data_IF_494467628745
#
_entry.id   IF_494467628745
#
_cell.length_a   1.000
_cell.length_b   1.000
_cell.length_c   1.000
_cell.angle_alpha   90.00
_cell.angle_beta   90.00
_cell.angle_gamma   90.00
#
_symmetry.space_group_name_H-M   'P 1'
#
loop_
_entity.id
_entity.type
_entity.pdbx_description
1 polymer ?
#
# COMPACT_ATOMS: atom_id res chain seq x y z
N UNK A 1 36.11 32.18 59.49
CA UNK A 1 35.47 31.49 59.01
C UNK A 1 34.17 31.28 60.06
N UNK A 2 33.55 30.39 59.54
CA UNK A 2 32.73 29.29 58.37
C UNK A 2 31.38 30.12 57.65
N UNK A 3 31.48 29.31 56.55
CA UNK A 3 31.85 27.87 56.21
C UNK A 3 30.23 27.93 54.26
N UNK A 4 31.24 27.65 53.56
CA UNK A 4 30.19 27.28 52.19
C UNK A 4 28.83 26.71 52.62
N UNK A 5 27.63 26.88 51.78
CA UNK A 5 26.53 26.27 51.40
C UNK A 5 26.34 26.02 49.73
N UNK A 6 26.94 26.28 48.93
CA UNK A 6 26.30 24.95 48.00
C UNK A 6 24.82 25.70 47.51
N UNK A 7 24.67 25.95 46.36
CA UNK A 7 25.74 25.20 45.16
C UNK A 7 24.92 24.24 44.77
N UNK A 8 24.22 23.51 44.72
CA UNK A 8 23.44 22.10 43.98
C UNK A 8 21.86 22.40 43.82
N UNK A 9 21.37 23.35 43.09
CA UNK A 9 19.76 23.52 42.30
C UNK A 9 19.99 23.17 40.52
N UNK A 10 21.13 22.72 40.23
CA UNK A 10 21.42 22.40 38.78
C UNK A 10 21.51 20.86 38.31
N UNK A 11 21.53 20.28 38.69
CA UNK A 11 21.62 18.65 39.14
C UNK A 11 20.60 17.52 38.43
N UNK A 12 19.14 18.37 39.08
CA UNK A 12 18.44 16.88 39.32
C UNK A 12 17.27 17.02 37.91
N UNK A 13 16.95 17.81 37.02
CA UNK A 13 16.00 17.97 36.30
C UNK A 13 16.63 17.13 34.80
N UNK A 14 18.42 16.60 34.69
CA UNK A 14 18.55 15.90 33.85
C UNK A 14 18.44 14.72 33.79
N UNK A 15 18.60 14.12 35.10
CA UNK A 15 18.69 12.34 35.78
C UNK A 15 17.57 11.96 36.01
N UNK A 16 16.45 13.14 36.17
CA UNK A 16 15.07 12.18 36.48
C UNK A 16 14.33 12.21 34.92
N UNK A 17 14.49 12.65 33.67
CA UNK A 17 14.23 12.82 32.52
C UNK A 17 14.67 11.72 32.03
N UNK A 18 16.37 11.09 32.60
CA UNK A 18 17.07 10.16 31.96
C UNK A 18 16.07 8.79 32.12
N UNK A 19 15.64 8.69 33.63
CA UNK A 19 15.10 7.37 34.12
C UNK A 19 14.10 6.98 34.03
N UNK A 20 13.17 8.13 33.92
CA UNK A 20 11.70 8.02 33.64
C UNK A 20 11.94 7.55 31.81
N UNK A 21 12.43 8.25 30.57
CA UNK A 21 12.88 7.94 29.66
C UNK A 21 13.20 6.24 29.56
N UNK A 22 14.05 6.01 30.09
CA UNK A 22 14.56 4.47 30.61
C UNK A 22 13.43 3.34 30.97
N UNK A 23 12.88 3.62 32.03
CA UNK A 23 11.64 3.33 32.61
C UNK A 23 10.32 2.99 31.35
N UNK A 24 10.37 4.31 30.91
CA UNK A 24 9.42 4.33 29.59
C UNK A 24 9.85 3.38 28.19
N UNK A 25 10.72 2.75 27.97
CA UNK A 25 11.71 2.39 27.02
C UNK A 25 11.53 0.70 27.66
N UNK A 26 12.21 0.89 29.01
CA UNK A 26 11.55 -0.91 29.55
C UNK A 26 10.46 -1.43 29.47
N UNK A 27 9.42 -0.54 29.94
CA UNK A 27 8.09 -0.86 30.08
C UNK A 27 7.05 -0.71 28.84
N UNK A 28 7.36 -0.12 28.06
CA UNK A 28 7.45 0.12 26.79
C UNK A 28 8.50 0.13 25.75
N UNK A 29 9.01 -0.61 25.05
CA UNK A 29 10.30 -1.28 24.29
C UNK A 29 9.24 -0.35 22.59
N UNK A 30 10.54 0.62 22.39
CA UNK A 30 9.89 1.31 21.09
C UNK A 30 9.91 0.06 20.32
N UNK A 31 8.33 0.29 19.77
CA UNK A 31 8.00 -0.38 18.93
C UNK A 31 8.26 -0.42 17.32
N UNK A 32 9.44 -1.09 16.91
CA UNK A 32 9.63 -1.07 15.41
C UNK A 32 8.52 -1.04 15.18
N UNK A 33 7.41 0.06 14.70
CA UNK A 33 6.45 -0.09 14.23
C UNK A 33 6.41 0.98 12.49
N UNK A 34 6.13 0.02 11.72
CA UNK A 34 6.13 1.08 10.45
C UNK A 34 5.00 2.02 10.85
N UNK A 35 4.93 2.94 9.62
CA UNK A 35 3.97 4.08 9.88
C UNK A 35 2.62 3.77 9.32
N UNK A 36 1.63 4.59 9.92
CA UNK A 36 0.25 4.02 8.99
C UNK A 36 0.25 5.35 7.59
N UNK A 37 0.26 4.71 6.75
CA UNK A 37 -0.33 5.06 5.41
C UNK A 37 -1.01 6.27 5.49
N UNK A 38 -0.35 7.46 4.70
CA UNK A 38 -1.79 8.71 4.11
C UNK A 38 -2.91 8.33 3.64
N UNK A 39 -3.86 8.51 4.13
CA UNK A 39 -5.28 8.34 3.18
C UNK A 39 -5.14 8.58 1.90
N UNK A 40 -5.05 9.86 1.48
CA UNK A 40 -4.97 10.67 0.23
C UNK A 40 -3.90 10.04 -0.72
N UNK A 41 -2.63 9.13 -0.15
CA UNK A 41 -1.65 8.78 -0.76
C UNK A 41 -1.56 8.64 -2.20
N UNK A 42 -2.42 8.10 -2.82
CA UNK A 42 -3.08 8.28 -4.14
C UNK A 42 -3.49 9.41 -4.82
N UNK A 43 -3.91 10.33 -4.76
CA UNK A 43 -4.17 11.90 -4.48
C UNK A 43 -2.53 12.74 -5.05
N UNK A 44 -2.00 11.85 -4.00
CA UNK A 44 -0.79 12.89 -3.75
C UNK A 44 0.53 12.16 -5.06
N UNK A 45 0.06 10.54 -4.86
CA UNK A 45 1.16 9.81 -5.15
C UNK A 45 0.87 9.33 -6.90
N UNK A 46 1.04 10.13 -7.87
CA UNK A 46 0.63 9.44 -9.49
C UNK A 46 1.74 9.32 -10.26
N UNK A 47 1.24 8.68 -11.38
CA UNK A 47 2.05 8.59 -12.92
C UNK A 47 2.26 9.72 -13.04
N UNK A 48 3.18 10.34 -14.19
CA UNK A 48 3.77 11.55 -14.39
C UNK A 48 4.52 12.46 -13.66
N UNK A 49 4.33 11.97 -12.28
CA UNK A 49 4.85 12.88 -11.18
C UNK A 49 6.45 12.60 -10.75
N UNK A 50 7.50 13.04 -10.49
CA UNK A 50 8.81 13.31 -10.07
C UNK A 50 8.81 12.30 -8.70
N UNK A 51 9.54 11.21 -9.02
CA UNK A 51 9.95 10.19 -7.70
C UNK A 51 10.30 11.17 -6.61
N UNK A 52 11.46 11.91 -7.08
CA UNK A 52 12.42 12.61 -6.13
C UNK A 52 11.50 12.84 -4.79
N UNK A 53 10.22 13.92 -5.42
CA UNK A 53 9.49 14.41 -4.30
C UNK A 53 8.61 13.60 -4.01
N UNK A 54 8.58 12.37 -3.81
CA UNK A 54 7.59 10.97 -3.28
C UNK A 54 8.94 10.72 -2.31
N UNK A 55 9.98 10.51 -2.42
CA UNK A 55 11.19 10.25 -1.38
C UNK A 55 11.25 11.10 -0.36
N UNK A 56 11.10 12.74 -0.69
CA UNK A 56 11.02 13.46 0.20
C UNK A 56 9.84 13.39 1.12
N UNK A 57 8.90 13.12 0.56
CA UNK A 57 7.26 13.07 0.99
C UNK A 57 7.38 12.10 2.21
N UNK A 58 7.71 10.48 1.50
CA UNK A 58 7.76 9.30 2.49
C UNK A 58 8.66 8.75 3.26
N UNK A 59 10.21 9.67 2.52
CA UNK A 59 11.54 9.14 3.07
C UNK A 59 11.85 8.04 2.28
N UNK A 60 12.83 7.32 3.11
CA UNK A 60 13.48 6.26 2.18
C UNK A 60 12.34 5.03 2.00
N UNK A 61 12.32 4.15 1.14
CA UNK A 61 11.45 3.22 0.12
C UNK A 61 11.84 1.86 1.40
N UNK A 62 11.47 0.94 1.59
CA UNK A 62 11.78 -0.63 2.43
C UNK A 62 12.82 -1.51 1.64
N UNK A 63 12.35 -1.22 0.14
CA UNK A 63 13.67 -1.60 -0.79
C UNK A 63 13.58 -1.36 -2.04
N UNK A 64 14.45 -1.15 -2.46
CA UNK A 64 14.82 -0.61 -3.81
C UNK A 64 15.25 -1.67 -4.88
N UNK A 65 14.80 -2.26 -5.91
CA UNK A 65 15.25 -2.92 -7.29
C UNK A 65 15.02 -2.24 -8.47
N UNK A 66 15.90 -2.18 -8.98
CA UNK A 66 16.19 -1.37 -10.38
C UNK A 66 15.26 -0.05 -10.17
N UNK A 67 14.40 0.17 -11.26
CA UNK A 67 12.97 0.65 -11.31
C UNK A 67 12.34 0.85 -10.21
N UNK A 68 12.40 -0.05 -9.59
CA UNK A 68 11.06 -0.14 -8.71
C UNK A 68 11.65 0.05 -7.08
N UNK A 69 10.55 1.05 -6.66
CA UNK A 69 10.76 1.38 -4.98
C UNK A 69 9.56 0.56 -4.51
N UNK A 70 9.69 0.21 -3.09
CA UNK A 70 8.97 -0.53 -2.21
C UNK A 70 8.94 0.03 -1.14
N UNK A 71 7.52 0.85 -0.66
CA UNK A 71 7.15 1.63 0.32
C UNK A 71 6.41 0.36 1.65
N UNK A 72 6.59 0.05 2.82
CA UNK A 72 5.42 -0.57 3.83
C UNK A 72 5.25 -0.02 4.90
N UNK A 73 4.24 0.29 4.83
CA UNK A 73 3.60 0.57 6.09
C UNK A 73 2.50 -0.40 6.46
N UNK A 74 2.61 -0.13 8.03
CA UNK A 74 1.87 -0.86 9.26
C UNK A 74 0.37 -1.31 8.73
N UNK A 75 -0.32 -0.83 7.27
CA UNK A 75 -1.74 -0.85 7.26
C UNK A 75 -1.46 -1.25 5.37
N UNK A 76 -0.86 -0.77 4.88
CA UNK A 76 -0.52 -1.33 3.61
C UNK A 76 0.93 -1.09 3.32
N UNK A 77 0.70 -1.77 1.63
CA UNK A 77 2.06 -1.98 0.91
C UNK A 77 1.74 -0.97 -0.60
N UNK A 78 2.46 -0.23 -0.37
CA UNK A 78 2.91 0.69 -1.83
C UNK A 78 4.15 -0.02 -2.32
N UNK A 79 4.11 0.11 -4.35
CA UNK A 79 5.09 -0.20 -4.93
C UNK A 79 4.92 0.96 -5.95
N UNK A 80 6.28 1.73 -6.25
CA UNK A 80 6.00 2.74 -7.28
C UNK A 80 7.42 2.13 -8.23
N UNK A 81 6.67 2.07 -9.48
CA UNK A 81 7.98 2.10 -10.80
C UNK A 81 7.95 3.29 -11.22
N UNK A 82 9.23 3.68 -11.89
CA UNK A 82 9.80 4.61 -12.62
C UNK A 82 10.47 4.80 -13.39
N UNK A 83 11.21 5.07 -14.96
CA UNK A 83 11.55 5.49 -15.57
C UNK A 83 13.21 5.92 -15.44
N UNK A 84 13.92 6.17 -15.94
CA UNK A 84 15.31 6.68 -16.24
C UNK A 84 15.73 8.31 -15.44
N UNK A 85 14.23 8.88 -16.43
CA UNK A 85 14.46 10.23 -15.64
C UNK A 85 13.70 10.46 -14.51
N UNK A 86 13.37 9.24 -13.69
CA UNK A 86 12.58 9.38 -12.47
C UNK A 86 11.27 9.72 -12.39
N UNK A 87 10.54 9.49 -13.36
CA UNK A 87 9.28 9.35 -13.87
C UNK A 87 8.86 8.34 -13.22
N UNK A 88 7.72 8.42 -12.67
CA UNK A 88 6.50 7.53 -12.30
C UNK A 88 5.98 6.95 -12.82
N UNK A 89 5.82 6.08 -13.35
CA UNK A 89 5.41 4.92 -14.56
C UNK A 89 4.29 4.31 -13.71
N UNK A 90 4.23 4.01 -12.50
CA UNK A 90 3.60 2.98 -11.93
C UNK A 90 3.16 3.33 -10.54
N UNK A 91 1.71 2.99 -10.28
CA UNK A 91 1.70 3.07 -8.44
C UNK A 91 0.96 2.38 -8.34
N UNK A 92 1.28 0.94 -7.37
CA UNK A 92 0.70 0.51 -6.90
C UNK A 92 0.50 0.27 -5.43
N UNK A 93 -0.78 -0.18 -5.00
CA UNK A 93 -1.10 -0.26 -3.13
C UNK A 93 -2.20 -0.99 -3.28
N UNK A 94 -0.88 -1.92 -2.05
CA UNK A 94 -2.32 -2.88 -1.78
C UNK A 94 -2.57 -2.76 -0.15
N UNK A 95 -3.70 -2.75 0.59
CA UNK A 95 -4.21 -3.00 1.87
C UNK A 95 -4.11 -4.38 2.27
N UNK A 96 -3.53 -4.30 3.61
CA UNK A 96 -3.09 -5.06 4.66
C UNK A 96 -4.28 -5.71 5.42
N UNK A 97 -5.26 -4.80 5.67
CA UNK A 97 -6.08 -4.38 6.77
C UNK A 97 -7.64 -4.25 5.79
N UNK A 98 -8.20 -5.01 5.66
CA UNK A 98 -9.17 -5.36 4.93
C UNK A 98 -10.82 -4.95 5.76
N UNK A 99 -10.88 -5.19 7.27
CA UNK A 99 -11.33 -4.18 8.05
C UNK A 99 -11.31 -2.76 7.99
N UNK A 100 -10.82 -1.94 7.16
CA UNK A 100 -10.66 -0.37 7.72
C UNK A 100 -10.81 0.14 6.03
N UNK A 101 -12.23 0.13 5.66
CA UNK A 101 -12.52 -0.27 4.14
C UNK A 101 -12.83 1.49 3.67
N UNK A 102 -12.27 2.36 4.36
CA UNK A 102 -12.87 3.73 4.17
C UNK A 102 -11.34 5.03 3.84
N UNK A 103 -9.64 4.05 3.78
CA UNK A 103 -9.15 4.98 3.67
C UNK A 103 -8.14 5.39 2.81
N UNK A 104 -8.07 4.27 1.42
CA UNK A 104 -7.81 4.72 0.22
C UNK A 104 -8.20 4.94 -0.95
N UNK A 105 -9.28 6.15 -1.07
CA UNK A 105 -9.61 6.98 -2.32
C UNK A 105 -8.35 6.80 -3.37
N UNK A 106 -9.15 5.42 -4.85
CA UNK A 106 -8.73 5.95 -5.65
C UNK A 106 -9.04 7.34 -6.98
N UNK A 107 -8.13 7.98 -6.63
CA UNK A 107 -8.42 9.00 -7.98
C UNK A 107 -7.98 9.23 -9.42
N UNK A 108 -8.92 9.27 -10.55
CA UNK A 108 -9.78 10.60 -9.77
C UNK A 108 -11.65 9.49 -9.90
N UNK A 109 -11.70 8.27 -9.99
CA UNK A 109 -13.03 7.16 -10.11
C UNK A 109 -13.53 8.08 -8.61
N UNK A 110 -12.67 8.02 -7.73
CA UNK A 110 -13.89 7.84 -6.17
C UNK A 110 -14.29 6.38 -5.76
N UNK A 111 -13.54 5.33 -6.19
CA UNK A 111 -13.55 4.31 -5.85
C UNK A 111 -12.84 4.33 -4.57
N UNK A 112 -12.95 3.07 -3.87
CA UNK A 112 -12.11 3.09 -2.42
C UNK A 112 -11.75 1.67 -1.92
N UNK A 113 -10.16 1.55 -2.08
CA UNK A 113 -10.25 0.52 -1.68
C UNK A 113 -10.53 -0.23 -0.30
N UNK A 114 -10.73 -1.52 -0.42
CA UNK A 114 -11.75 -2.37 0.78
C UNK A 114 -13.13 -2.10 0.80
N UNK A 115 -13.20 -0.77 0.43
CA UNK A 115 -15.17 -0.68 0.42
C UNK A 115 -15.58 -1.05 -0.98
N UNK A 116 -15.10 -0.70 -1.94
CA UNK A 116 -15.99 -0.96 -3.02
C UNK A 116 -16.08 -2.10 -3.94
N UNK A 117 -16.60 -2.70 -4.76
CA UNK A 117 -16.77 -4.06 -5.15
C UNK A 117 -16.07 -4.36 -6.48
N UNK A 118 -15.83 -4.86 -7.01
CA UNK A 118 -15.42 -5.15 -8.79
C UNK A 118 -16.80 -5.19 -9.59
N UNK A 119 -17.91 -5.31 -9.16
CA UNK A 119 -19.36 -4.79 -9.32
C UNK A 119 -19.61 -2.85 -9.58
N UNK A 120 -18.93 -2.23 -9.11
CA UNK A 120 -18.79 -1.06 -8.60
C UNK A 120 -18.02 -0.44 -9.29
N UNK A 121 -16.81 -1.12 -10.02
CA UNK A 121 -16.50 -0.52 -11.21
C UNK A 121 -16.74 -1.02 -12.46
N UNK A 122 -16.59 -2.69 -12.53
CA UNK A 122 -17.45 -3.16 -13.59
C UNK A 122 -18.23 -3.19 -13.58
N UNK A 123 -19.98 -2.69 -13.79
CA UNK A 123 -20.98 -2.69 -13.96
C UNK A 123 -21.87 -3.84 -14.71
N UNK A 124 -21.14 -4.33 -15.43
CA UNK A 124 -21.50 -4.87 -17.10
C UNK A 124 -20.78 -6.01 -17.38
N UNK A 125 -21.45 -6.86 -17.48
CA UNK A 125 -20.70 -8.44 -18.26
C UNK A 125 -20.29 -9.12 -17.09
N UNK A 126 -19.15 -10.42 -17.50
CA UNK A 126 -18.52 -10.56 -16.78
C UNK A 126 -17.34 -10.20 -16.76
N UNK A 127 -16.77 -10.81 -15.34
CA UNK A 127 -15.30 -9.98 -15.31
C UNK A 127 -14.43 -11.22 -15.40
N UNK A 128 -13.72 -10.92 -16.28
CA UNK A 128 -12.45 -11.94 -16.21
C UNK A 128 -11.16 -11.30 -16.01
N UNK A 129 -10.63 -12.46 -14.78
CA UNK A 129 -9.75 -11.47 -14.51
C UNK A 129 -8.14 -12.28 -14.53
N UNK A 130 -6.97 -11.44 -14.89
CA UNK A 130 -5.49 -11.82 -15.32
C UNK A 130 -5.47 -12.33 -14.18
N UNK A 131 -4.29 -13.94 -14.14
CA UNK A 131 -3.73 -13.65 -12.37
C UNK A 131 -2.52 -14.25 -12.57
N UNK A 132 -1.69 -13.64 -11.63
CA UNK A 132 -0.42 -13.76 -10.85
C UNK A 132 -0.19 -13.98 -10.10
N UNK A 133 0.58 -15.28 -9.50
CA UNK A 133 0.80 -16.02 -8.29
C UNK A 133 1.70 -16.77 -8.01
N UNK A 134 2.01 -16.91 -7.16
CA UNK A 134 3.24 -18.26 -6.42
C UNK A 134 2.41 -19.03 -5.52
N UNK A 135 3.19 -20.48 -4.86
CA UNK A 135 3.02 -20.49 -3.88
C UNK A 135 2.53 -19.69 -2.46
N UNK A 136 3.39 -18.65 -2.22
CA UNK A 136 2.81 -17.40 -1.04
C UNK A 136 1.75 -17.08 -1.62
N UNK A 137 1.61 -16.02 -2.28
CA UNK A 137 0.80 -15.44 -2.65
C UNK A 137 -0.18 -15.71 -4.32
N UNK A 138 -1.38 -15.02 -4.21
CA UNK A 138 -2.27 -14.93 -5.57
C UNK A 138 -2.85 -13.42 -5.45
N UNK A 139 -2.36 -12.93 -7.04
CA UNK A 139 -3.22 -11.94 -7.38
C UNK A 139 -3.95 -12.18 -8.90
N UNK A 140 -5.14 -11.54 -8.70
CA UNK A 140 -6.22 -11.56 -9.62
C UNK A 140 -6.84 -10.24 -9.72
N UNK A 141 -6.72 -10.01 -10.53
CA UNK A 141 -7.06 -8.75 -11.38
C UNK A 141 -7.88 -8.26 -13.02
N UNK A 142 -8.24 -6.94 -12.71
CA UNK A 142 -8.79 -6.90 -14.15
C UNK A 142 -8.19 -4.99 -14.07
N UNK A 143 -8.07 -4.93 -15.51
CA UNK A 143 -7.25 -3.45 -16.02
C UNK A 143 -8.74 -3.26 -16.62
N UNK A 144 -8.77 -1.64 -16.21
CA UNK A 144 -9.87 -1.05 -17.27
C UNK A 144 -9.03 0.60 -17.81
N UNK A 145 -9.37 1.03 -18.89
CA UNK A 145 -8.77 2.40 -19.47
C UNK A 145 -9.85 3.62 -18.71
N UNK A 146 -9.44 4.86 -18.18
CA UNK A 146 -9.83 5.81 -17.69
C UNK A 146 -9.41 7.11 -18.15
N UNK A 147 -9.52 7.92 -19.01
CA UNK A 147 -8.89 9.43 -19.34
C UNK A 147 -9.40 9.70 -20.51
N UNK A 148 -8.86 11.02 -21.20
CA UNK A 148 -9.36 11.48 -22.14
C UNK A 148 -8.39 10.64 -23.72
N UNK A 149 -8.48 10.97 -24.86
CA UNK A 149 -8.06 10.22 -25.96
C UNK A 149 -6.28 10.94 -25.37
N UNK A 150 -5.69 10.37 -25.96
CA UNK A 150 -4.15 10.42 -25.70
C UNK A 150 -3.87 10.67 -24.27
N UNK A 151 -4.54 10.66 -23.51
CA UNK A 151 -3.95 11.08 -21.60
C UNK A 151 -4.74 9.66 -21.06
N UNK A 152 -4.87 8.29 -21.49
CA UNK A 152 -5.33 7.30 -20.88
C UNK A 152 -4.32 6.88 -19.23
N UNK A 153 -4.76 6.75 -18.42
CA UNK A 153 -3.87 6.16 -17.22
C UNK A 153 -4.59 4.49 -17.36
N UNK A 154 -4.14 3.69 -17.19
CA UNK A 154 -5.01 1.94 -16.48
C UNK A 154 -4.90 1.63 -15.53
N UNK A 155 -6.13 1.51 -15.22
CA UNK A 155 -6.55 1.26 -13.73
C UNK A 155 -6.71 -0.04 -13.46
N UNK A 156 -5.88 -1.05 -13.08
CA UNK A 156 -5.76 -2.26 -12.22
C UNK A 156 -6.22 -2.64 -11.37
N UNK A 157 -7.84 -3.33 -10.74
CA UNK A 157 -8.14 -3.48 -9.58
C UNK A 157 -7.65 -5.38 -9.71
N UNK A 158 -7.54 -5.44 -8.26
CA UNK A 158 -7.32 -6.70 -7.96
C UNK A 158 -7.44 -6.95 -6.41
N UNK A 159 -7.68 -8.38 -6.41
CA UNK A 159 -7.34 -9.14 -4.98
C UNK A 159 -6.14 -9.37 -4.74
N UNK A 160 -5.30 -9.02 -3.57
CA UNK A 160 -3.97 -9.90 -3.25
C UNK A 160 -4.62 -10.62 -1.99
N UNK A 161 -4.54 -12.30 -2.08
CA UNK A 161 -4.15 -13.08 -0.87
C UNK A 161 -2.47 -13.54 -0.99
N UNK A 162 -2.49 -13.28 0.34
CA UNK A 162 -0.35 -13.32 0.74
C UNK A 162 -0.46 -14.82 1.85
N UNK A 163 0.01 -15.34 2.23
CA UNK A 163 0.51 -16.32 3.35
C UNK A 163 1.51 -15.21 4.57
N UNK A 164 0.49 -14.15 4.80
CA UNK A 164 1.29 -13.32 5.73
C UNK A 164 0.91 -14.32 7.41
N UNK A 165 1.73 -13.35 8.29
CA UNK A 165 0.85 -13.19 9.49
C UNK A 165 0.41 -11.58 10.47
N UNK A 166 -0.60 -11.74 10.44
CA UNK A 166 -2.17 -12.94 10.22
C UNK A 166 -2.24 -12.96 8.29
N UNK A 167 -2.67 -13.72 7.90
CA UNK A 167 -2.76 -14.13 6.79
C UNK A 167 -3.74 -13.10 6.11
N UNK A 168 -3.29 -12.66 4.83
CA UNK A 168 -4.08 -11.45 4.24
C UNK A 168 -4.90 -12.77 3.38
N UNK A 169 -5.85 -13.00 3.77
CA UNK A 169 -6.89 -14.01 3.28
C UNK A 169 -7.95 -12.71 2.64
N UNK A 170 -8.49 -13.06 1.73
CA UNK A 170 -9.92 -12.39 1.07
C UNK A 170 -10.76 -13.24 1.50
N UNK A 171 -11.94 -12.76 1.84
CA UNK A 171 -12.81 -13.34 2.42
C UNK A 171 -13.64 -14.39 1.77
N UNK A 172 -13.99 -15.42 1.86
CA UNK A 172 -14.62 -17.03 1.72
C UNK A 172 -15.82 -16.50 0.18
N UNK A 173 -15.88 -15.58 -0.12
CA UNK A 173 -17.13 -14.57 -0.41
C UNK A 173 -16.29 -15.12 -2.60
N UNK A 174 -15.13 -14.75 -2.65
CA UNK A 174 -14.55 -14.64 -3.87
C UNK A 174 -14.73 -15.83 -4.57
N UNK A 175 -15.76 -16.33 -5.22
CA UNK A 175 -15.86 -17.28 -6.38
C UNK A 175 -15.44 -17.14 -8.08
N UNK A 176 -14.03 -17.83 -8.01
CA UNK A 176 -13.62 -17.76 -9.43
C UNK A 176 -13.73 -18.93 -9.78
N UNK A 177 -14.43 -19.16 -11.25
CA UNK A 177 -14.82 -19.97 -11.77
C UNK A 177 -13.64 -20.33 -13.34
N UNK A 178 -13.17 -21.16 -13.33
CA UNK A 178 -12.42 -21.37 -14.74
C UNK A 178 -13.24 -22.09 -15.87
N UNK A 179 -13.06 -21.04 -17.00
CA UNK A 179 -14.34 -21.08 -17.82
C UNK A 179 -13.14 -21.11 -19.05
N UNK A 180 -12.73 -21.91 -20.01
CA UNK A 180 -11.56 -22.03 -21.59
C UNK A 180 -10.76 -21.23 -20.71
N UNK A 181 -10.05 -21.44 -20.23
CA UNK A 181 -8.83 -21.08 -19.50
C UNK A 181 -8.81 -19.69 -18.99
N UNK A 182 -9.74 -18.93 -19.00
CA UNK A 182 -10.18 -17.57 -18.32
C UNK A 182 -10.79 -17.95 -16.66
N UNK A 183 -10.55 -17.25 -16.26
CA UNK A 183 -10.56 -17.02 -14.76
C UNK A 183 -11.86 -16.13 -14.57
N UNK A 184 -12.95 -16.38 -14.44
CA UNK A 184 -14.42 -15.44 -14.17
C UNK A 184 -14.69 -15.56 -12.68
N UNK A 185 -14.87 -14.25 -12.18
CA UNK A 185 -15.42 -13.72 -10.75
C UNK A 185 -17.20 -13.64 -11.31
N UNK A 186 -17.60 -14.95 -10.27
CA UNK A 186 -19.09 -15.09 -10.04
C UNK A 186 -20.09 -14.35 -9.74
N UNK A 187 -19.14 -14.01 -8.20
CA UNK A 187 -20.30 -13.08 -7.36
C UNK A 187 -19.77 -11.17 -7.34
N UNK A 188 -18.96 -10.73 -8.33
CA UNK A 188 -18.54 -9.16 -8.28
C UNK A 188 -18.98 -8.35 -7.52
N UNK A 189 -20.42 -8.79 -7.00
CA UNK A 189 -21.16 -7.91 -6.13
C UNK A 189 -20.96 -7.84 -4.74
N UNK A 190 -20.10 -9.31 -4.30
CA UNK A 190 -19.71 -9.24 -2.90
C UNK A 190 -17.89 -8.96 -2.90
N UNK A 191 -17.49 -9.11 -4.12
CA UNK A 191 -16.23 -9.10 -3.90
C UNK A 191 -15.88 -7.59 -4.03
N UNK A 192 -15.06 -7.05 -2.80
CA UNK A 192 -14.14 -5.62 -2.59
C UNK A 192 -12.70 -5.79 -3.49
N UNK A 193 -12.18 -4.96 -3.81
CA UNK A 193 -11.04 -5.10 -4.28
C UNK A 193 -9.72 -4.26 -3.20
N UNK A 194 -8.77 -5.06 -2.69
CA UNK A 194 -7.94 -4.73 -2.33
C UNK A 194 -6.29 -4.60 -2.39
N UNK A 195 -5.95 -4.56 -3.52
CA UNK A 195 -4.94 -3.78 -4.33
C UNK A 195 -5.63 -3.08 -5.64
N UNK A 196 -4.86 -1.92 -5.84
CA UNK A 196 -5.24 -1.15 -6.76
C UNK A 196 -4.12 -0.70 -7.65
N UNK A 197 -3.84 -0.94 -8.54
CA UNK A 197 -2.77 -0.30 -10.02
C UNK A 197 -2.65 0.98 -10.90
N UNK A 198 -2.16 2.35 -10.82
CA UNK A 198 -2.26 3.36 -11.50
C UNK A 198 -0.80 3.52 -12.76
N UNK A 199 -1.14 2.72 -13.95
CA UNK A 199 -0.09 3.06 -14.56
C UNK A 199 -0.01 3.77 -15.67
N UNK A 200 1.09 4.62 -17.01
CA UNK A 200 1.39 4.90 -17.84
C UNK A 200 0.94 4.14 -19.23
N UNK A 201 1.45 3.01 -18.59
CA UNK A 201 1.43 1.95 -20.04
C UNK A 201 0.12 0.95 -19.91
N UNK A 202 0.05 0.33 -20.79
CA UNK A 202 -1.20 -1.18 -20.18
C UNK A 202 0.07 -1.72 -19.96
N UNK A 203 -0.69 -2.60 -18.73
CA UNK A 203 0.38 -3.47 -18.00
C UNK A 203 0.25 -4.72 -18.46
N UNK A 204 0.87 -5.97 -19.31
CA UNK A 204 0.99 -7.09 -18.99
C UNK A 204 -0.04 -8.01 -17.66
N UNK A 205 0.86 -7.13 -16.91
CA UNK A 205 0.07 -8.02 -15.55
C UNK A 205 0.54 -6.91 -14.04
N UNK A 206 -0.82 -6.88 -13.90
CA UNK A 206 -0.62 -5.84 -12.07
C UNK A 206 1.00 -6.05 -11.62
N UNK A 207 1.75 -4.38 -11.63
CA UNK A 207 3.03 -4.33 -11.46
C UNK A 207 2.81 -4.33 -9.91
N UNK A 208 2.86 -5.74 -9.32
CA UNK A 208 2.72 -5.80 -7.89
C UNK A 208 3.27 -7.17 -7.55
N UNK A 209 4.86 -6.64 -6.57
CA UNK A 209 5.91 -7.89 -6.75
C UNK A 209 5.88 -8.20 -5.30
N UNK A 210 5.37 -9.09 -4.74
CA UNK A 210 4.98 -9.42 -2.97
C UNK A 210 6.48 -9.67 -2.60
N UNK A 211 7.25 -10.18 -2.98
CA UNK A 211 8.83 -10.67 -2.69
C UNK A 211 9.59 -9.26 -2.14
N UNK A 212 8.94 -8.29 -2.82
CA UNK A 212 9.68 -6.90 -2.30
C UNK A 212 9.41 -6.24 -0.98
N UNK A 213 8.29 -7.06 0.03
CA UNK A 213 8.00 -6.57 1.31
C UNK A 213 8.54 -7.77 2.05
N UNK A 214 9.13 -8.73 1.89
CA UNK A 214 9.50 -9.77 2.74
C UNK A 214 10.83 -9.53 3.44
#
# INVERSE_FOLDING_TARGET
>A
MPLELLGAAKGLGGFAKSAVGYARKRFFPPKVGYQLTPSNLLEVIRPFSNYGKVAELLGEPHHVWKAQASYRFADSLLQIERDDDNVITAVTLATLKPRWPHRFRVHPLQFVLGRDTFRDVFPEGEILLSHNGSSKFNIYSKTEYFGFPGSYLHFSFGIVEAVTWPPLRWQGDAEIVNINEARTLANPERVKFNIVSVTIDEPEFLPFTWSSFQ
#
